data_IF_122751319540
#
_entry.id   IF_122751319540
#
_cell.length_a   1.000
_cell.length_b   1.000
_cell.length_c   1.000
_cell.angle_alpha   90.00
_cell.angle_beta   90.00
_cell.angle_gamma   90.00
#
_symmetry.space_group_name_H-M   'P 1'
#
loop_
_entity.id
_entity.type
_entity.pdbx_description
1 polymer ?
#
# COMPACT_ATOMS: atom_id res chain seq x y z
N UNK A 1 -7.27 6.63 17.71
CA UNK A 1 -7.61 6.32 16.59
C UNK A 1 -6.87 4.54 15.42
N UNK A 2 -7.99 3.96 15.14
CA UNK A 2 -7.02 2.68 13.98
C UNK A 2 -7.95 2.93 12.57
N UNK A 3 -7.17 3.08 11.46
CA UNK A 3 -8.14 2.63 10.78
C UNK A 3 -7.29 1.72 9.44
N UNK A 4 -8.08 0.64 9.11
CA UNK A 4 -8.40 -0.55 8.33
C UNK A 4 -8.89 -0.50 7.46
N UNK A 5 -7.99 -0.66 6.38
CA UNK A 5 -8.64 -0.93 5.22
C UNK A 5 -8.10 -2.50 4.27
N UNK A 6 -8.37 -2.82 2.85
CA UNK A 6 -7.72 -3.96 2.46
C UNK A 6 -8.36 -4.27 1.40
N UNK A 7 -7.46 -4.57 0.11
CA UNK A 7 -7.61 -4.56 -1.19
C UNK A 7 -7.23 -6.18 -1.79
N UNK A 8 -8.17 -6.73 -2.87
CA UNK A 8 -7.41 -8.10 -3.81
C UNK A 8 -7.12 -7.51 -4.34
N UNK A 9 -5.84 -8.85 -4.56
CA UNK A 9 -4.93 -9.09 -5.73
C UNK A 9 -6.15 -9.15 -6.91
N UNK A 10 -5.32 -9.13 -8.10
CA UNK A 10 -5.98 -9.65 -9.19
C UNK A 10 -5.53 -10.21 -10.52
N UNK A 11 -6.59 -11.51 -11.32
CA UNK A 11 -5.52 -11.74 -12.06
C UNK A 11 -6.26 -11.09 -13.58
N UNK A 12 -5.20 -11.37 -14.30
CA UNK A 12 -5.87 -11.14 -16.19
C UNK A 12 -6.15 -12.38 -16.63
N UNK A 13 -7.16 -12.53 -17.35
CA UNK A 13 -7.44 -13.88 -17.73
C UNK A 13 -7.28 -14.05 -19.26
N UNK A 14 -7.55 -12.84 -19.80
CA UNK A 14 -7.47 -12.69 -21.53
C UNK A 14 -6.90 -11.18 -21.40
N UNK A 15 -6.16 -10.77 -22.22
CA UNK A 15 -5.60 -9.69 -23.43
C UNK A 15 -4.77 -9.03 -22.72
N UNK A 16 -4.52 -9.44 -22.02
CA UNK A 16 -3.31 -8.06 -21.26
C UNK A 16 -2.28 -7.83 -22.36
N UNK A 17 -2.06 -8.20 -23.51
CA UNK A 17 -1.36 -7.92 -24.27
C UNK A 17 -2.12 -6.84 -25.25
N UNK A 18 -2.88 -7.36 -25.51
CA UNK A 18 -3.97 -6.66 -26.83
C UNK A 18 -4.79 -5.17 -25.70
N UNK A 19 -5.09 -5.49 -24.63
CA UNK A 19 -5.53 -3.86 -24.39
C UNK A 19 -5.27 -2.76 -24.24
N UNK A 20 -3.79 -2.99 -24.05
CA UNK A 20 -2.50 -1.70 -24.54
C UNK A 20 -3.47 -1.26 -25.88
N UNK A 21 -3.72 -1.83 -27.12
CA UNK A 21 -4.15 -1.14 -27.93
C UNK A 21 -5.45 -0.95 -28.10
N UNK A 22 -6.52 -0.72 -27.34
CA UNK A 22 -7.59 -0.77 -27.13
C UNK A 22 -8.73 -1.54 -27.15
N UNK A 23 -7.90 -3.50 -27.36
CA UNK A 23 -9.25 -4.41 -27.37
C UNK A 23 -9.47 -4.85 -25.96
N UNK A 24 -10.36 -5.37 -25.67
CA UNK A 24 -11.18 -5.89 -24.71
C UNK A 24 -10.16 -7.32 -23.87
N UNK A 25 -10.30 -7.05 -22.46
CA UNK A 25 -9.24 -7.76 -21.10
C UNK A 25 -10.38 -8.10 -20.46
N UNK A 26 -10.26 -9.51 -19.51
CA UNK A 26 -11.17 -10.14 -18.54
C UNK A 26 -10.04 -10.02 -17.26
N UNK A 27 -10.06 -9.33 -16.46
CA UNK A 27 -9.97 -9.73 -15.37
C UNK A 27 -10.86 -10.12 -13.97
N UNK A 28 -10.20 -10.38 -13.34
CA UNK A 28 -11.24 -10.76 -11.78
C UNK A 28 -10.48 -10.62 -10.71
N UNK A 29 -11.10 -10.65 -9.20
CA UNK A 29 -10.51 -10.62 -8.16
C UNK A 29 -9.90 -11.55 -7.56
N UNK A 30 -9.31 -11.98 -6.80
CA UNK A 30 -8.77 -13.06 -6.45
C UNK A 30 -8.69 -12.84 -4.69
N UNK A 31 -8.92 -14.03 -4.25
CA UNK A 31 -9.27 -14.06 -2.46
C UNK A 31 -7.84 -14.11 -1.73
N UNK A 32 -6.82 -13.20 -2.14
CA UNK A 32 -5.46 -13.16 -1.50
C UNK A 32 -5.54 -11.70 -1.56
N UNK A 33 -5.48 -10.71 -0.71
CA UNK A 33 -5.51 -9.22 0.04
C UNK A 33 -4.14 -8.86 0.77
N UNK A 34 -4.42 -7.58 0.47
CA UNK A 34 -3.22 -6.94 1.03
C UNK A 34 -3.99 -6.10 2.27
N UNK A 35 -3.39 -6.05 3.39
CA UNK A 35 -4.59 -5.35 4.52
C UNK A 35 -3.36 -3.90 5.05
N UNK A 36 -3.82 -2.94 5.50
CA UNK A 36 -2.74 -1.89 5.88
C UNK A 36 -4.06 -1.53 7.06
N UNK A 37 -3.05 -0.84 7.68
CA UNK A 37 -3.57 -0.62 9.11
C UNK A 37 -2.92 0.76 9.76
N UNK A 38 -3.56 1.53 9.57
CA UNK A 38 -3.14 3.02 10.07
C UNK A 38 -3.29 3.58 12.07
N UNK A 39 -2.42 4.07 12.42
CA UNK A 39 -2.59 4.50 13.14
C UNK A 39 -1.94 5.75 13.69
N UNK A 40 -2.30 6.81 14.35
CA UNK A 40 -1.31 8.06 15.12
C UNK A 40 -0.16 7.59 15.88
N UNK A 41 0.76 8.07 15.40
CA UNK A 41 2.20 7.55 15.60
C UNK A 41 2.62 8.15 17.31
N UNK A 42 2.75 7.38 18.37
CA UNK A 42 3.24 7.80 19.43
C UNK A 42 4.49 8.50 19.42
N UNK A 43 5.51 8.85 18.20
CA UNK A 43 6.20 9.68 17.93
C UNK A 43 6.28 10.65 16.84
N UNK A 44 7.08 11.83 17.15
CA UNK A 44 7.28 13.04 16.17
C UNK A 44 7.28 12.23 13.98
N UNK A 45 7.60 10.92 14.21
CA UNK A 45 8.01 10.10 13.30
C UNK A 45 7.04 9.47 12.78
N UNK A 46 7.00 9.29 11.62
CA UNK A 46 5.79 8.12 10.30
C UNK A 46 7.09 6.96 10.07
N UNK A 47 6.09 5.80 10.59
CA UNK A 47 7.24 4.49 10.38
C UNK A 47 5.91 3.67 9.44
N UNK A 48 6.28 3.11 8.44
CA UNK A 48 5.76 1.87 7.86
C UNK A 48 6.59 0.69 8.37
N UNK A 49 5.53 -0.25 8.24
CA UNK A 49 6.45 -1.50 8.82
C UNK A 49 5.58 -2.66 8.01
N UNK A 50 6.33 -3.89 7.17
CA UNK A 50 5.79 -4.56 6.32
C UNK A 50 6.62 -5.94 7.13
N UNK A 51 5.79 -6.54 8.33
CA UNK A 51 6.84 -7.97 9.42
C UNK A 51 6.61 -8.78 8.42
N UNK A 52 6.17 -9.36 6.95
CA UNK A 52 5.89 -10.30 6.34
C UNK A 52 7.37 -10.53 5.48
N UNK A 53 7.80 -9.60 5.07
CA UNK A 53 8.65 -9.36 4.30
C UNK A 53 9.96 -8.81 4.93
N UNK A 54 9.61 -8.38 6.27
CA UNK A 54 10.97 -8.06 7.63
C UNK A 54 11.48 -6.57 6.97
N UNK A 55 10.20 -5.48 6.72
CA UNK A 55 10.81 -4.45 5.67
C UNK A 55 10.38 -3.60 7.03
N UNK A 56 11.05 -2.37 7.09
CA UNK A 56 10.96 -1.21 8.34
C UNK A 56 11.54 0.46 7.46
N UNK A 57 11.12 1.14 7.74
CA UNK A 57 11.70 2.36 7.63
C UNK A 57 10.62 3.59 7.59
N UNK A 58 11.18 4.41 7.85
CA UNK A 58 11.11 6.40 8.27
C UNK A 58 10.37 6.55 7.09
N UNK A 59 9.27 7.47 7.22
CA UNK A 59 8.58 7.65 6.27
C UNK A 59 8.93 9.97 6.43
N UNK A 60 8.82 9.83 5.25
CA UNK A 60 9.39 11.70 5.31
C UNK A 60 8.11 11.75 4.27
N UNK A 61 6.92 12.16 4.44
CA UNK A 61 6.02 11.83 3.49
C UNK A 61 6.01 13.46 2.54
N UNK A 62 6.28 14.44 3.07
CA UNK A 62 6.05 16.34 2.37
C UNK A 62 7.48 16.03 1.32
N UNK A 63 8.54 15.13 1.65
CA UNK A 63 9.38 15.30 0.88
C UNK A 63 9.33 13.65 -0.04
N UNK A 64 8.94 12.63 -0.30
CA UNK A 64 8.69 11.42 -1.08
C UNK A 64 9.84 10.78 -0.69
N UNK A 65 9.87 11.07 0.47
CA UNK A 65 11.64 10.50 0.74
C UNK A 65 11.05 9.68 1.67
N UNK A 66 12.18 8.05 2.37
CA UNK A 66 12.77 7.57 3.43
C UNK A 66 13.91 7.37 3.83
N UNK A 67 13.86 6.83 4.77
CA UNK A 67 14.96 6.44 5.63
C UNK A 67 14.67 4.70 5.90
N UNK A 68 15.76 4.11 5.22
CA UNK A 68 15.41 3.13 5.64
C UNK A 68 15.74 1.81 7.19
N UNK A 69 15.12 1.40 7.77
CA UNK A 69 15.46 0.83 8.67
C UNK A 69 16.04 -0.77 9.20
N UNK A 70 15.15 -1.58 8.02
CA UNK A 70 15.78 -3.00 7.77
C UNK A 70 14.60 -3.62 6.62
N UNK A 71 15.73 -4.51 6.02
CA UNK A 71 14.96 -5.54 4.56
C UNK A 71 15.28 -4.20 3.66
N UNK A 72 14.81 -4.46 2.61
CA UNK A 72 14.82 -4.31 1.06
C UNK A 72 13.83 -2.99 0.99
N UNK A 73 13.96 -1.50 -0.12
CA UNK A 73 13.48 -1.08 -0.86
C UNK A 73 12.12 -1.63 -1.79
N UNK A 74 11.07 -1.97 -1.91
CA UNK A 74 10.10 -2.10 -2.83
C UNK A 74 8.81 -1.57 -2.70
N UNK A 75 8.12 -2.10 -2.02
CA UNK A 75 6.63 -1.14 -2.04
C UNK A 75 6.30 -0.02 -2.00
N UNK A 76 7.37 0.50 -0.86
CA UNK A 76 7.42 2.04 -0.09
C UNK A 76 7.13 3.01 -0.88
N UNK A 77 7.96 3.11 -2.29
CA UNK A 77 7.68 4.41 -2.99
C UNK A 77 5.66 4.15 -3.47
N UNK A 78 4.85 3.39 -3.20
CA UNK A 78 3.58 3.56 -3.36
C UNK A 78 2.62 4.01 -2.25
N UNK A 79 3.23 3.43 -1.38
CA UNK A 79 2.95 4.09 -0.07
C UNK A 79 3.52 5.70 0.16
N UNK A 80 4.60 5.99 -0.37
CA UNK A 80 4.93 7.66 0.29
C UNK A 80 3.78 8.01 -0.77
N UNK A 81 3.56 7.55 -2.03
CA UNK A 81 2.94 8.13 -3.09
C UNK A 81 1.60 8.43 -2.39
N UNK A 82 0.55 7.66 -1.98
CA UNK A 82 -0.30 7.91 -1.51
C UNK A 82 -0.60 8.62 -0.23
N UNK A 83 0.62 8.67 0.40
CA UNK A 83 0.78 9.62 1.86
C UNK A 83 0.71 11.20 1.48
N UNK A 84 1.70 11.06 0.19
CA UNK A 84 1.99 12.63 -0.02
C UNK A 84 1.06 13.22 -0.96
N UNK A 85 -0.38 12.20 -1.33
CA UNK A 85 -1.62 12.82 -2.63
C UNK A 85 -2.63 13.09 -0.92
N UNK A 86 -2.67 11.96 0.15
CA UNK A 86 -4.32 12.01 0.53
C UNK A 86 -4.03 12.10 1.99
N UNK A 87 -2.55 12.61 2.59
CA UNK A 87 -2.45 12.99 3.75
C UNK A 87 -1.67 14.54 4.14
N UNK A 88 -2.15 15.03 5.69
CA UNK A 88 -1.81 15.97 5.68
C UNK A 88 -0.58 16.22 6.60
N UNK A 89 0.74 14.85 6.36
CA UNK A 89 1.62 14.83 6.98
C UNK A 89 1.96 14.83 8.30
N UNK A 90 0.93 14.85 9.71
CA UNK A 90 1.11 14.24 10.13
C UNK A 90 1.50 12.97 10.78
N UNK A 91 2.40 12.66 11.84
CA UNK A 91 3.04 11.39 12.59
C UNK A 91 1.78 10.15 12.46
N UNK A 92 2.01 9.14 11.73
CA UNK A 92 1.26 7.80 11.61
C UNK A 92 2.12 6.94 11.31
N UNK A 93 2.02 5.75 11.85
CA UNK A 93 2.04 4.23 11.98
C UNK A 93 1.54 3.15 10.92
N UNK A 94 1.99 3.16 9.90
CA UNK A 94 1.39 2.24 9.15
C UNK A 94 2.32 1.00 9.09
N UNK A 95 0.84 -0.22 8.98
CA UNK A 95 1.80 -1.50 9.51
C UNK A 95 0.83 -1.96 7.92
N UNK A 96 1.38 -2.80 7.09
CA UNK A 96 1.18 -3.31 5.78
C UNK A 96 1.28 -5.05 6.46
N UNK A 97 0.62 -6.05 5.77
CA UNK A 97 0.31 -7.17 5.80
C UNK A 97 -0.45 -7.65 4.43
N UNK A 98 -0.23 -9.11 4.37
CA UNK A 98 -0.37 -9.42 2.94
C UNK A 98 -0.44 -11.01 2.58
N UNK A 99 -1.11 -11.53 2.16
CA UNK A 99 -0.82 -13.15 1.71
C UNK A 99 -1.33 -13.08 0.24
N UNK A 100 -0.88 -12.07 -0.34
CA UNK A 100 -0.47 -12.06 -2.09
C UNK A 100 0.87 -12.75 -2.13
N UNK A 101 0.95 -13.78 -2.57
CA UNK A 101 2.19 -14.36 -3.13
C UNK A 101 3.58 -13.31 -4.00
N UNK A 102 4.58 -13.22 -3.38
CA UNK A 102 5.43 -11.98 -3.92
C UNK A 102 6.11 -12.80 -5.49
N UNK A 103 5.90 -11.26 -6.57
CA UNK A 103 5.96 -12.07 -7.59
C UNK A 103 5.49 -13.08 -8.38
N UNK A 104 3.96 -12.91 -8.13
CA UNK A 104 2.85 -13.91 -8.16
C UNK A 104 2.16 -13.56 -10.16
N UNK A 105 2.54 -11.77 -9.86
CA UNK A 105 2.11 -11.23 -11.42
C UNK A 105 0.50 -10.86 -10.80
N UNK A 106 0.32 -11.21 -9.55
CA UNK A 106 -1.62 -10.74 -9.31
C UNK A 106 -1.86 -9.23 -9.14
N UNK A 107 -0.91 -8.22 -9.46
CA UNK A 107 -1.22 -6.83 -8.88
C UNK A 107 -1.13 -6.28 -7.68
N UNK A 108 -0.14 -7.32 -7.16
CA UNK A 108 0.26 -6.46 -5.75
C UNK A 108 0.60 -4.93 -5.42
N UNK A 109 0.63 -3.78 -6.41
CA UNK A 109 1.15 -2.98 -6.05
C UNK A 109 0.26 -2.24 -6.03
N UNK A 110 -0.85 -2.49 -6.98
CA UNK A 110 -1.94 -1.54 -7.11
C UNK A 110 -3.03 -2.07 -6.12
N UNK A 111 -2.80 -3.05 -5.37
CA UNK A 111 -3.53 -3.71 -4.01
C UNK A 111 -2.82 -2.85 -2.87
N UNK A 112 -1.45 -3.07 -3.01
CA UNK A 112 -1.24 -1.77 -2.09
C UNK A 112 -1.47 -0.05 -1.79
N UNK A 113 -1.51 0.04 -3.12
CA UNK A 113 -1.99 1.38 -3.66
C UNK A 113 -3.19 1.67 -2.93
N UNK A 114 -4.33 0.79 -3.25
CA UNK A 114 -5.73 0.95 -3.16
C UNK A 114 -5.89 0.34 -1.78
N UNK A 115 -5.30 -0.16 -0.97
CA UNK A 115 -5.54 -0.56 0.19
C UNK A 115 -4.76 0.57 0.86
N UNK A 116 -3.74 1.51 1.04
CA UNK A 116 -3.32 1.84 1.36
C UNK A 116 -3.91 3.66 1.75
N UNK A 117 -4.88 4.11 0.05
CA UNK A 117 -5.44 5.25 0.08
C UNK A 117 -6.78 5.11 0.97
N UNK A 118 -7.37 3.51 1.09
CA UNK A 118 -8.61 3.31 1.84
C UNK A 118 -8.30 3.83 3.26
N UNK A 119 -7.57 3.05 3.77
CA UNK A 119 -6.85 3.33 5.37
C UNK A 119 -6.74 4.60 5.39
N UNK A 120 -5.84 5.53 4.58
CA UNK A 120 -5.96 6.66 4.70
C UNK A 120 -7.35 7.84 4.74
N UNK A 121 -7.69 7.21 3.77
CA UNK A 121 -9.41 8.36 3.46
C UNK A 121 -9.99 7.72 4.66
N UNK A 122 -10.22 6.60 5.14
CA UNK A 122 -11.13 6.04 6.53
C UNK A 122 -10.58 7.57 7.48
N UNK A 123 -8.67 7.04 7.76
CA UNK A 123 -8.24 8.21 9.01
C UNK A 123 -8.59 9.25 8.68
N UNK A 124 -9.08 10.09 7.83
CA UNK A 124 -9.35 11.35 7.70
C UNK A 124 -10.94 11.55 7.88
N UNK A 125 -11.80 10.20 8.06
CA UNK A 125 -13.01 10.64 8.30
C UNK A 125 -13.00 10.83 9.61
N UNK A 126 -12.07 9.84 10.89
CA UNK A 126 -12.11 10.12 12.34
C UNK A 126 -11.67 10.82 13.03
N UNK A 127 -10.75 12.26 12.24
CA UNK A 127 -10.27 13.15 12.86
C UNK A 127 -11.71 14.58 13.03
#
# INVERSE_FOLDING_TARGET
MIAKASAPAKTILFGEHSVVYGEPAIAGAVNKRVYVTIKESKSDKSIFRAPDIGFEAELISRQKKYILTKGKPGIIRYILESLYRAHDHSPIDITLSSNVPIGSGLGSSAAVTVATLAALYLSLIHI
#
